data_IF_224438634997
#
_entry.id   IF_224438634997
#
_cell.length_a   1.000
_cell.length_b   1.000
_cell.length_c   1.000
_cell.angle_alpha   90.00
_cell.angle_beta   90.00
_cell.angle_gamma   90.00
#
_symmetry.space_group_name_H-M   'P 1'
#
loop_
_entity.id
_entity.type
_entity.pdbx_description
1 polymer ?
#
# COMPACT_ATOMS: atom_id res chain seq x y z
N UNK A 1 20.44 28.17 -55.03
CA UNK A 1 18.83 27.74 -54.65
C UNK A 1 18.81 25.92 -54.89
N UNK A 2 18.95 25.15 -53.91
CA UNK A 2 18.08 25.55 -52.65
C UNK A 2 18.34 24.19 -51.68
N UNK A 3 19.28 25.09 -50.48
CA UNK A 3 19.49 23.98 -49.59
C UNK A 3 18.49 23.88 -48.09
N UNK A 4 17.19 22.93 -48.19
CA UNK A 4 16.42 22.71 -46.96
C UNK A 4 17.04 22.27 -45.97
N UNK A 5 17.15 23.26 -44.61
CA UNK A 5 17.67 23.05 -43.66
C UNK A 5 16.72 21.96 -42.88
N UNK A 6 17.37 20.58 -42.56
CA UNK A 6 16.66 20.15 -42.00
C UNK A 6 16.69 20.23 -40.18
N UNK A 7 15.82 20.80 -39.54
CA UNK A 7 16.20 20.89 -38.26
C UNK A 7 16.35 19.42 -37.80
N UNK A 8 17.71 19.53 -36.86
CA UNK A 8 18.35 18.66 -35.91
C UNK A 8 18.41 18.24 -34.84
N UNK A 9 17.07 18.60 -34.11
CA UNK A 9 16.80 18.97 -33.15
C UNK A 9 15.52 18.13 -32.43
N UNK A 10 15.63 16.74 -32.77
CA UNK A 10 15.03 15.56 -32.32
C UNK A 10 16.14 15.58 -30.53
N UNK A 11 15.29 16.67 -30.12
CA UNK A 11 15.38 16.52 -28.52
C UNK A 11 14.58 15.12 -28.00
N UNK A 12 15.60 14.80 -27.11
CA UNK A 12 14.98 12.87 -26.89
C UNK A 12 14.40 13.49 -25.87
N UNK A 13 13.11 13.06 -26.04
CA UNK A 13 11.90 12.71 -25.05
C UNK A 13 12.99 11.55 -23.78
N UNK A 14 13.63 12.95 -22.78
CA UNK A 14 14.21 12.25 -21.96
C UNK A 14 12.72 11.37 -21.52
N UNK A 15 13.31 9.97 -21.23
CA UNK A 15 11.94 8.89 -20.80
C UNK A 15 12.23 9.31 -19.64
N UNK A 16 11.06 9.39 -18.72
CA UNK A 16 11.12 10.03 -17.58
C UNK A 16 11.65 9.01 -16.90
N UNK A 17 12.96 9.22 -15.42
CA UNK A 17 13.66 8.80 -15.14
C UNK A 17 13.13 7.86 -14.19
N UNK A 18 12.97 6.54 -14.52
CA UNK A 18 11.84 5.84 -14.01
C UNK A 18 11.77 5.96 -12.26
N UNK A 19 10.74 7.15 -11.84
CA UNK A 19 10.67 7.66 -10.68
C UNK A 19 9.78 6.52 -9.89
N UNK A 20 9.23 5.77 -9.29
CA UNK A 20 8.56 4.83 -8.74
C UNK A 20 9.02 5.51 -6.92
N UNK A 21 7.26 5.48 -6.41
CA UNK A 21 6.18 5.82 -5.43
C UNK A 21 6.39 4.63 -4.63
N UNK A 22 6.87 4.69 -3.17
CA UNK A 22 6.13 3.79 -2.51
C UNK A 22 5.27 4.38 -1.54
N UNK A 23 3.86 3.83 -1.54
CA UNK A 23 2.90 3.86 -0.16
C UNK A 23 2.93 3.12 0.63
N UNK A 24 2.98 3.59 2.17
CA UNK A 24 2.96 2.46 3.16
C UNK A 24 2.13 3.09 3.91
N UNK A 25 0.38 2.39 4.27
CA UNK A 25 -0.75 2.68 4.81
C UNK A 25 -0.47 2.05 6.36
N UNK A 26 -0.42 2.40 7.38
CA UNK A 26 -0.92 1.61 8.57
C UNK A 26 -2.43 2.11 8.88
N UNK A 27 -2.95 1.04 9.16
CA UNK A 27 -4.30 1.07 9.82
C UNK A 27 -4.64 0.36 11.35
N UNK A 28 -5.15 1.40 12.06
CA UNK A 28 -4.96 1.11 13.39
C UNK A 28 -6.60 0.29 13.48
N UNK A 29 -6.08 -0.98 14.01
CA UNK A 29 -7.22 -2.29 14.13
C UNK A 29 -7.01 -2.16 16.12
N UNK A 30 -6.55 -1.43 16.60
CA UNK A 30 -6.76 -1.83 18.31
C UNK A 30 -8.19 -1.87 18.24
N UNK A 31 -8.83 -2.74 19.04
CA UNK A 31 -10.41 -2.72 19.79
C UNK A 31 -10.53 -1.91 20.48
N UNK A 32 -9.69 -1.09 21.37
CA UNK A 32 -9.62 -0.16 22.24
C UNK A 32 -10.75 1.41 21.36
N UNK A 33 -10.31 1.07 20.12
CA UNK A 33 -10.87 2.17 19.25
C UNK A 33 -12.54 1.97 19.07
N UNK A 34 -12.95 3.55 19.47
CA UNK A 34 -14.46 3.44 19.39
C UNK A 34 -15.29 3.12 18.12
N UNK A 35 -14.95 3.30 17.30
CA UNK A 35 -15.24 2.97 16.05
C UNK A 35 -15.09 1.59 15.28
N UNK A 36 -14.35 0.88 16.22
CA UNK A 36 -14.09 -0.82 15.72
C UNK A 36 -15.62 -1.51 17.01
N UNK A 37 -15.74 -0.53 18.06
CA UNK A 37 -17.04 -1.08 19.01
C UNK A 37 -18.16 -0.41 18.76
N UNK A 38 -18.47 0.72 18.07
CA UNK A 38 -19.68 1.49 17.99
C UNK A 38 -20.45 1.43 16.88
N UNK A 39 -19.54 1.40 15.73
CA UNK A 39 -19.67 1.64 14.39
C UNK A 39 -18.91 0.87 13.64
N UNK A 40 -19.63 -1.00 13.09
CA UNK A 40 -18.66 -1.83 12.11
C UNK A 40 -18.66 -1.29 11.23
N UNK A 41 -20.00 -0.66 10.47
CA UNK A 41 -20.15 -0.07 9.20
C UNK A 41 -19.88 0.58 8.98
N UNK A 42 -19.57 1.62 9.72
CA UNK A 42 -17.72 2.56 9.72
C UNK A 42 -16.95 2.38 9.21
N UNK A 43 -16.40 1.02 9.71
CA UNK A 43 -15.09 0.77 10.03
C UNK A 43 -14.99 -0.22 8.21
N UNK A 44 -15.84 -1.31 8.38
CA UNK A 44 -16.17 -1.28 6.58
C UNK A 44 -16.01 -0.23 5.41
N UNK A 45 -16.41 0.80 5.92
CA UNK A 45 -16.46 2.33 4.77
C UNK A 45 -15.17 2.81 4.95
N UNK A 46 -14.40 2.87 6.21
CA UNK A 46 -12.97 3.30 6.10
C UNK A 46 -11.93 2.18 5.65
N UNK A 47 -12.45 1.23 5.58
CA UNK A 47 -11.46 -0.21 4.92
C UNK A 47 -11.76 -0.04 3.08
N UNK A 48 -12.83 -0.10 2.45
CA UNK A 48 -13.03 0.30 1.54
C UNK A 48 -12.38 1.72 0.91
N UNK A 49 -12.85 3.25 1.56
CA UNK A 49 -11.89 4.63 1.23
C UNK A 49 -10.38 3.90 1.35
N UNK A 50 -10.04 3.41 2.33
CA UNK A 50 -8.44 3.11 2.16
C UNK A 50 -7.85 2.46 1.11
N UNK A 51 -8.66 1.55 0.16
CA UNK A 51 -8.33 0.37 -0.45
C UNK A 51 -8.68 1.32 -1.77
N UNK A 52 -9.49 2.32 -1.51
CA UNK A 52 -9.75 3.21 -3.31
C UNK A 52 -8.57 4.51 -3.28
N UNK A 53 -8.23 5.23 -1.95
CA UNK A 53 -7.35 5.84 -1.97
C UNK A 53 -5.91 5.00 -2.34
N UNK A 54 -5.16 3.66 -2.04
CA UNK A 54 -4.63 2.50 -2.24
C UNK A 54 -4.13 2.63 -3.77
N UNK A 55 -5.86 1.99 -4.12
CA UNK A 55 -5.72 2.08 -5.86
C UNK A 55 -5.30 3.21 -6.49
N UNK A 56 -6.10 4.31 -5.94
CA UNK A 56 -5.47 5.45 -6.64
C UNK A 56 -3.84 6.26 -6.77
N UNK A 57 -3.66 5.38 -5.68
CA UNK A 57 -1.54 5.34 -5.78
C UNK A 57 -1.61 4.66 -6.55
N UNK A 58 -1.67 3.55 -6.69
CA UNK A 58 -1.71 2.51 -8.03
C UNK A 58 -1.37 3.11 -9.16
N UNK A 59 -2.88 3.39 -9.65
CA UNK A 59 -2.75 4.12 -11.21
C UNK A 59 -2.82 5.61 -11.68
N UNK A 60 -1.65 6.31 -10.52
CA UNK A 60 -0.99 7.46 -10.76
C UNK A 60 0.15 6.84 -11.91
N UNK A 61 0.61 6.12 -11.62
CA UNK A 61 2.34 5.11 -12.18
C UNK A 61 2.57 3.72 -11.81
N UNK A 62 2.27 2.66 -13.25
CA UNK A 62 2.82 1.68 -13.44
C UNK A 62 3.75 0.67 -12.13
N UNK A 63 4.60 1.58 -11.88
CA UNK A 63 5.84 1.07 -11.14
C UNK A 63 5.44 1.55 -9.96
N UNK A 64 4.56 2.62 -8.99
CA UNK A 64 3.95 2.62 -7.71
C UNK A 64 4.08 1.52 -7.20
N UNK A 65 4.37 1.76 -6.06
CA UNK A 65 4.51 0.22 -5.00
C UNK A 65 3.30 0.30 -3.68
N UNK A 66 2.85 -0.43 -3.36
CA UNK A 66 1.75 -0.18 -2.30
C UNK A 66 2.36 -1.48 -1.14
N UNK A 67 2.24 -0.82 0.16
CA UNK A 67 2.46 -1.98 1.36
C UNK A 67 0.97 -1.39 2.39
N UNK A 68 0.53 -1.80 3.08
CA UNK A 68 -0.62 -2.08 3.98
C UNK A 68 -0.39 -2.78 4.82
N UNK A 69 -0.26 -2.16 6.35
CA UNK A 69 -0.11 -2.73 7.90
C UNK A 69 -0.84 -2.49 8.57
N UNK A 70 -1.81 -3.36 9.05
CA UNK A 70 -1.76 -3.41 10.59
C UNK A 70 -1.67 -2.89 11.65
N UNK A 71 -1.53 -1.76 12.49
CA UNK A 71 -1.04 -2.19 14.16
C UNK A 71 -2.66 -2.46 14.75
N UNK A 72 -1.92 -3.38 16.21
CA UNK A 72 -2.90 -3.70 16.71
C UNK A 72 -2.37 -3.56 17.96
N UNK A 73 -2.81 -3.92 19.20
CA UNK A 73 -2.07 -3.48 20.60
C UNK A 73 -1.32 -4.43 20.86
N UNK A 74 -1.54 -5.85 20.27
CA UNK A 74 0.04 -6.94 20.78
C UNK A 74 0.88 -7.13 19.59
N UNK A 75 0.66 -6.66 17.87
CA UNK A 75 1.25 -7.16 16.92
C UNK A 75 1.20 -5.80 15.86
N UNK A 76 2.21 -5.95 15.28
CA UNK A 76 2.24 -4.96 13.76
C UNK A 76 2.43 -5.90 12.98
N UNK A 77 1.38 -5.82 12.05
CA UNK A 77 1.99 -6.97 10.22
C UNK A 77 1.51 -6.01 9.34
N UNK A 78 1.86 -7.02 8.38
CA UNK A 78 1.79 -6.53 6.66
C UNK A 78 0.37 -7.35 6.50
N UNK A 79 -0.27 -6.50 5.74
CA UNK A 79 -1.60 -6.65 5.40
C UNK A 79 -1.41 -7.00 4.03
N UNK A 80 -0.99 -5.93 3.00
CA UNK A 80 -0.62 -6.63 1.58
C UNK A 80 0.99 -5.64 1.89
N UNK A 81 1.69 -6.34 0.98
CA UNK A 81 1.58 -7.75 -0.29
C UNK A 81 1.50 -9.18 1.36
N UNK A 82 0.51 -9.81 1.31
CA UNK A 82 -0.26 -10.88 2.23
C UNK A 82 1.35 -11.37 1.97
N UNK A 83 1.24 -12.50 3.40
CA UNK A 83 2.72 -13.32 3.62
C UNK A 83 2.61 -14.98 2.76
N UNK A 84 2.18 -14.85 1.48
CA UNK A 84 1.59 -15.88 0.48
C UNK A 84 1.74 -15.55 -0.62
N UNK A 85 1.94 -16.70 -1.49
CA UNK A 85 1.93 -16.63 -2.98
C UNK A 85 0.16 -16.27 -3.37
N UNK A 86 0.41 -15.30 -4.21
CA UNK A 86 -1.22 -14.83 -4.79
C UNK A 86 -1.85 -15.64 -5.04
N UNK A 87 -2.37 -17.63 -4.26
CA UNK A 87 -3.04 -17.86 -5.31
C UNK A 87 -4.47 -18.17 -5.03
N UNK A 88 -4.95 -17.96 -6.44
CA UNK A 88 -6.27 -17.72 -6.35
C UNK A 88 -7.39 -16.81 -6.23
N UNK A 89 -6.82 -15.82 -6.80
CA UNK A 89 -7.70 -14.22 -7.83
C UNK A 89 -7.78 -14.58 -8.59
N UNK A 90 -8.77 -15.25 -9.13
CA UNK A 90 -9.25 -15.44 -10.27
C UNK A 90 -10.10 -14.39 -10.57
N UNK A 91 -9.52 -14.29 -12.35
CA UNK A 91 -9.49 -12.86 -13.08
C UNK A 91 -11.11 -12.84 -13.01
N UNK A 92 -12.14 -11.65 -12.74
CA UNK A 92 -13.07 -11.14 -13.26
C UNK A 92 -12.75 -10.02 -14.69
N UNK A 93 -12.98 -10.89 -15.98
CA UNK A 93 -13.19 -10.07 -16.87
C UNK A 93 -13.07 -8.08 -16.72
N UNK A 94 -12.29 -7.68 -17.32
CA UNK A 94 -12.13 -5.92 -17.21
C UNK A 94 -11.22 -5.14 -16.18
N UNK A 95 -10.70 -6.19 -14.96
CA UNK A 95 -10.56 -5.90 -13.88
C UNK A 95 -9.09 -5.45 -13.86
N UNK A 96 -8.20 -4.62 -13.30
CA UNK A 96 -6.93 -4.54 -13.04
C UNK A 96 -6.75 -5.54 -11.86
N UNK A 97 -6.01 -6.88 -12.15
CA UNK A 97 -5.60 -8.01 -10.93
C UNK A 97 -4.80 -7.25 -9.56
N UNK A 98 -4.06 -6.44 -9.83
CA UNK A 98 -3.37 -6.21 -8.16
C UNK A 98 -4.63 -5.18 -7.82
N UNK A 99 -5.59 -4.41 -7.99
CA UNK A 99 -6.65 -4.11 -7.57
C UNK A 99 -7.43 -5.15 -7.00
N UNK A 100 -7.81 -5.62 -7.88
CA UNK A 100 -8.76 -7.31 -7.24
C UNK A 100 -8.07 -7.50 -6.12
N UNK A 101 -6.80 -7.72 -6.53
CA UNK A 101 -5.71 -8.56 -5.36
C UNK A 101 -5.54 -7.72 -4.18
N UNK A 102 -5.75 -6.27 -3.59
CA UNK A 102 -5.38 -5.49 -3.08
C UNK A 102 -7.07 -5.40 -2.22
N UNK A 103 -7.73 -5.28 -2.95
CA UNK A 103 -9.11 -5.47 -2.10
C UNK A 103 -9.26 -6.92 -1.50
N UNK A 104 -9.18 -7.68 -2.19
CA UNK A 104 -9.41 -9.81 -1.60
C UNK A 104 -8.64 -9.77 -0.65
N UNK A 105 -6.93 -9.15 -0.45
CA UNK A 105 -6.46 -9.35 0.50
C UNK A 105 -6.49 -8.59 1.39
N UNK A 106 -6.41 -7.33 1.10
CA UNK A 106 -6.94 -6.47 2.36
C UNK A 106 -7.86 -7.10 3.23
N UNK A 107 -8.99 -7.00 2.79
CA UNK A 107 -10.01 -7.16 3.31
C UNK A 107 -10.18 -8.55 4.39
N UNK A 108 -9.78 -9.76 3.53
CA UNK A 108 -9.64 -10.80 4.22
C UNK A 108 -7.97 -10.86 5.46
N UNK A 109 -7.18 -10.29 5.32
CA UNK A 109 -6.37 -10.08 6.31
C UNK A 109 -6.73 -9.37 7.50
N UNK A 110 -7.21 -8.38 7.10
CA UNK A 110 -7.98 -7.28 8.08
C UNK A 110 -8.74 -7.81 8.96
N UNK A 111 -9.55 -9.12 8.35
CA UNK A 111 -10.88 -9.53 8.64
C UNK A 111 -10.27 -10.20 9.88
N UNK A 112 -9.17 -11.44 9.19
CA UNK A 112 -8.50 -12.05 10.00
C UNK A 112 -7.90 -11.48 11.50
N UNK A 113 -7.10 -10.50 11.58
CA UNK A 113 -6.75 -9.34 12.53
C UNK A 113 -7.43 -9.21 13.65
N UNK A 114 -8.65 -8.64 13.38
CA UNK A 114 -9.96 -8.71 14.08
C UNK A 114 -10.87 -9.46 14.47
N UNK A 115 -10.78 -10.68 14.30
CA UNK A 115 -11.30 -11.87 14.43
C UNK A 115 -10.77 -12.80 15.20
N UNK A 116 -9.34 -12.75 15.22
CA UNK A 116 -7.95 -13.59 16.22
C UNK A 116 -8.26 -12.71 17.41
N UNK A 117 -9.07 -11.90 17.69
CA UNK A 117 -9.19 -10.78 19.11
C UNK A 117 -10.03 -11.16 19.96
N UNK A 118 -10.14 -11.85 20.96
CA UNK A 118 -10.55 -11.91 21.80
C UNK A 118 -10.59 -11.29 23.12
N UNK A 119 -9.79 -10.05 23.26
CA UNK A 119 -9.21 -9.76 24.60
C UNK A 119 -10.21 -8.74 24.83
N UNK A 120 -10.81 -8.52 25.99
CA UNK A 120 -11.55 -7.45 26.74
C UNK A 120 -10.83 -6.31 27.66
N UNK A 121 -9.57 -6.53 27.18
CA UNK A 121 -8.53 -5.34 27.76
C UNK A 121 -8.24 -4.34 27.00
N UNK A 122 -8.69 -3.15 26.63
CA UNK A 122 -8.14 -2.03 26.70
C UNK A 122 -6.24 -2.11 26.57
N UNK A 123 -5.76 -2.10 25.50
CA UNK A 123 -4.01 -1.41 25.41
C UNK A 123 -3.97 -0.57 24.27
N UNK A 124 -2.94 -0.08 24.56
CA UNK A 124 -2.67 1.43 23.65
C UNK A 124 -2.17 0.34 22.10
N UNK A 125 -2.28 1.00 21.25
CA UNK A 125 -2.04 0.98 19.40
C UNK A 125 -0.25 0.60 19.79
N UNK A 126 0.25 -0.46 19.27
CA UNK A 126 1.55 -0.32 18.85
C UNK A 126 2.51 0.50 17.54
N UNK A 127 1.49 1.52 17.62
CA UNK A 127 2.27 2.71 16.17
C UNK A 127 3.65 2.78 16.06
N UNK A 128 4.26 3.24 17.31
CA UNK A 128 5.25 3.16 17.03
C UNK A 128 6.12 1.88 16.14
N UNK A 129 5.79 1.00 17.29
CA UNK A 129 6.22 -0.81 16.97
C UNK A 129 6.11 -0.60 14.81
N UNK A 130 5.05 -0.20 14.65
CA UNK A 130 4.55 -0.30 13.31
C UNK A 130 5.00 0.29 12.31
N UNK A 131 5.20 2.14 12.98
CA UNK A 131 6.04 3.08 11.92
C UNK A 131 8.02 2.16 12.07
N UNK A 132 8.57 1.85 12.98
CA UNK A 132 9.83 1.11 13.07
C UNK A 132 9.44 -0.16 12.18
N UNK A 133 8.96 -0.85 11.44
CA UNK A 133 9.02 -2.06 10.90
C UNK A 133 8.68 -1.05 9.62
N UNK A 134 7.62 -0.19 9.39
CA UNK A 134 7.79 0.45 7.81
C UNK A 134 8.67 0.92 7.56
N UNK A 135 9.48 1.94 8.79
CA UNK A 135 11.08 2.50 8.39
C UNK A 135 11.92 1.13 7.82
N UNK A 136 12.20 0.18 8.57
CA UNK A 136 13.02 -1.12 8.25
C UNK A 136 12.54 -1.57 7.33
N UNK A 137 11.48 -1.91 6.20
CA UNK A 137 10.64 -1.98 5.46
C UNK A 137 11.32 -1.64 4.17
N UNK A 138 11.09 -0.20 4.50
CA UNK A 138 11.31 0.82 3.24
C UNK A 138 13.22 1.05 2.87
N UNK A 139 13.53 0.78 4.38
CA UNK A 139 15.32 0.70 3.88
C UNK A 139 15.74 -0.48 3.47
N UNK A 140 15.17 -1.80 3.72
CA UNK A 140 15.22 -3.01 3.13
C UNK A 140 15.19 -2.65 1.49
N UNK A 141 14.02 -2.34 0.84
CA UNK A 141 13.77 -1.76 -0.19
C UNK A 141 14.32 -0.95 -1.07
N UNK A 142 15.16 0.31 -1.12
CA UNK A 142 16.47 0.84 -0.79
C UNK A 142 17.46 0.15 -0.95
N UNK A 143 18.20 -0.84 -0.42
CA UNK A 143 18.77 -1.32 -0.44
C UNK A 143 18.71 -2.25 -2.04
N UNK A 144 17.66 -2.87 -2.03
CA UNK A 144 17.58 -3.89 -3.02
C UNK A 144 17.40 -3.38 -4.17
N UNK A 145 17.36 -2.12 -4.58
CA UNK A 145 17.11 -1.15 -5.60
C UNK A 145 18.06 -1.23 -6.72
N UNK A 146 18.12 -1.18 -8.33
CA UNK A 146 18.77 -0.95 -9.00
C UNK A 146 19.77 0.50 -8.82
N UNK A 147 21.39 0.46 -9.14
CA UNK A 147 21.85 1.42 -9.45
C UNK A 147 20.97 2.26 -10.33
N UNK A 148 21.11 3.65 -9.96
CA UNK A 148 20.56 5.05 -10.85
C UNK A 148 19.04 5.26 -10.93
N UNK A 149 18.37 4.06 -10.16
CA UNK A 149 16.92 4.18 -10.21
C UNK A 149 16.49 5.49 -8.70
N UNK A 150 15.67 6.85 -9.07
CA UNK A 150 14.93 7.20 -8.09
C UNK A 150 13.40 6.94 -7.24
N UNK A 151 13.13 6.50 -6.08
CA UNK A 151 12.27 6.24 -5.28
C UNK A 151 11.84 7.19 -4.34
N UNK A 152 10.34 7.46 -4.24
CA UNK A 152 10.25 8.31 -3.37
C UNK A 152 9.19 7.62 -2.22
N UNK A 153 9.06 8.01 -0.82
CA UNK A 153 8.52 7.07 -0.09
C UNK A 153 7.47 7.73 0.90
N UNK A 154 6.11 7.18 1.03
CA UNK A 154 5.22 8.34 1.88
C UNK A 154 4.70 7.16 2.84
N UNK A 155 4.76 7.22 4.28
CA UNK A 155 3.82 6.39 4.95
C UNK A 155 2.86 7.79 6.10
N UNK A 156 1.50 6.85 5.85
CA UNK A 156 0.35 7.25 6.31
C UNK A 156 -0.42 6.35 7.56
N UNK A 157 -0.46 7.14 8.24
CA UNK A 157 -0.97 6.36 9.76
C UNK A 157 -2.68 6.66 9.60
N UNK A 158 -3.73 6.15 10.29
CA UNK A 158 -4.65 6.17 10.20
C UNK A 158 -5.76 5.56 11.16
#
# INVERSE_FOLDING_TARGET
>A
MNNIAVPNDLQTEDASVDETSLLVIIVDSNPGQKMLRESPHVLTHCVDSVIAFANSHLMQKSQNKLAIMACHSKTSQFIYPGQGKNADIRQVDGQYEVFTAVEKITKRNLAKVLTTENSSVITESLLAGAIAMALCYIARLQRTKPPGAKESWTIISH
#
